data_IF_460077472965
#
_entry.id   IF_460077472965
#
_cell.length_a   1.000
_cell.length_b   1.000
_cell.length_c   1.000
_cell.angle_alpha   90.00
_cell.angle_beta   90.00
_cell.angle_gamma   90.00
#
_symmetry.space_group_name_H-M   'P 1'
#
loop_
_entity.id
_entity.type
_entity.pdbx_description
1 polymer ?
#
# COMPACT_ATOMS: atom_id res chain seq x y z
N UNK A 1 -11.95 -8.25 2.39
CA UNK A 1 -10.84 -7.67 3.63
C UNK A 1 -11.42 -6.51 3.47
N UNK A 2 -11.31 -5.98 5.12
CA UNK A 2 -11.74 -4.50 5.84
C UNK A 2 -10.36 -3.91 5.46
N UNK A 3 -10.46 -2.42 5.05
CA UNK A 3 -9.39 -1.74 5.33
C UNK A 3 -9.07 -1.26 6.12
N UNK A 4 -8.53 -0.70 6.45
CA UNK A 4 -7.60 -0.04 7.98
C UNK A 4 -8.08 1.21 8.11
N UNK A 5 -8.55 1.79 9.12
CA UNK A 5 -9.59 2.75 9.37
C UNK A 5 -7.74 3.83 8.79
N UNK A 6 -6.72 3.88 9.19
CA UNK A 6 -5.26 4.72 8.69
C UNK A 6 -5.67 4.98 7.32
N UNK A 7 -6.16 3.93 6.21
CA UNK A 7 -6.23 3.95 4.84
C UNK A 7 -7.84 4.40 3.77
N UNK A 8 -8.62 3.82 4.87
CA UNK A 8 -10.10 4.36 4.55
C UNK A 8 -10.23 5.22 2.72
N UNK A 9 -9.72 6.30 2.95
CA UNK A 9 -9.28 7.25 2.17
C UNK A 9 -8.08 7.65 1.09
N UNK A 10 -7.49 6.10 0.78
CA UNK A 10 -6.30 6.01 0.00
C UNK A 10 -6.00 4.77 -0.36
N UNK A 11 -6.23 4.80 -1.98
CA UNK A 11 -5.70 3.72 -2.85
C UNK A 11 -4.07 2.64 -2.60
N UNK A 12 -3.43 3.50 -2.57
CA UNK A 12 -1.95 3.62 -3.19
C UNK A 12 -1.47 3.86 -1.59
N UNK A 13 -0.80 2.58 -0.98
CA UNK A 13 0.04 2.27 0.40
C UNK A 13 1.50 2.05 0.21
N UNK A 14 2.37 3.09 0.47
CA UNK A 14 3.69 2.55 0.16
C UNK A 14 4.21 2.02 1.79
N UNK A 15 5.02 0.75 1.52
CA UNK A 15 5.85 0.06 2.45
C UNK A 15 7.50 0.79 2.13
N UNK A 16 7.56 1.64 3.24
CA UNK A 16 9.00 2.60 3.71
C UNK A 16 10.27 1.36 3.89
N UNK A 17 10.33 0.14 4.36
CA UNK A 17 10.76 -0.66 4.20
C UNK A 17 11.15 -1.42 2.43
N UNK A 18 11.00 -2.02 1.89
CA UNK A 18 10.86 -2.08 0.92
C UNK A 18 10.87 -1.28 -0.64
N UNK A 19 10.29 0.28 -0.29
CA UNK A 19 9.73 0.80 -1.61
C UNK A 19 8.98 0.26 -2.32
N UNK A 20 8.10 -1.01 -2.14
CA UNK A 20 6.98 -0.93 -2.68
C UNK A 20 5.74 -0.80 -2.37
N UNK A 21 4.96 -0.53 -3.60
CA UNK A 21 3.69 0.49 -3.73
C UNK A 21 2.83 -0.89 -4.23
N UNK A 22 1.64 -0.68 -2.75
CA UNK A 22 0.46 -1.94 -3.03
C UNK A 22 -1.15 -0.58 -3.64
N UNK A 23 -1.75 -1.70 -4.29
CA UNK A 23 -2.66 -1.04 -4.92
C UNK A 23 -3.67 -1.78 -3.87
N UNK A 24 -4.55 -1.05 -3.31
CA UNK A 24 -5.93 -1.51 -2.39
C UNK A 24 -7.67 -1.68 -3.14
N UNK A 25 -7.45 -1.22 -4.26
CA UNK A 25 -8.52 -1.02 -5.37
C UNK A 25 -8.37 -2.59 -6.39
N UNK A 26 -6.99 -2.71 -7.06
CA UNK A 26 -6.78 -3.61 -7.78
C UNK A 26 -5.48 -5.08 -6.93
N UNK A 27 -6.14 -5.71 -5.99
CA UNK A 27 -5.88 -6.81 -5.24
C UNK A 27 -5.82 -7.93 -6.22
N UNK A 28 -5.39 -8.50 -6.43
CA UNK A 28 -5.42 -10.08 -6.79
C UNK A 28 -5.54 -11.41 -5.89
N UNK A 29 -5.14 -11.09 -5.16
CA UNK A 29 -4.71 -12.49 -4.15
C UNK A 29 -5.44 -11.13 -2.67
N UNK A 30 -6.39 -11.40 -2.16
CA UNK A 30 -7.00 -10.86 -0.85
C UNK A 30 -6.66 -11.24 0.43
N UNK A 31 -6.22 -12.30 0.57
CA UNK A 31 -5.80 -12.91 1.74
C UNK A 31 -4.08 -12.87 1.32
N UNK A 32 -3.12 -12.48 0.58
CA UNK A 32 -2.11 -12.55 0.86
C UNK A 32 -2.28 -10.63 0.86
N UNK A 33 -2.74 -10.02 0.59
CA UNK A 33 -2.81 -8.47 1.19
C UNK A 33 -3.25 -8.38 2.45
N UNK A 34 -4.12 -8.97 2.63
CA UNK A 34 -4.14 -8.75 4.23
C UNK A 34 -3.42 -9.36 5.12
N UNK A 35 -2.33 -10.18 4.93
CA UNK A 35 -1.24 -10.47 5.78
C UNK A 35 -0.08 -8.93 5.34
N UNK A 36 -0.25 -8.36 4.23
CA UNK A 36 0.91 -7.53 3.92
C UNK A 36 0.67 -6.05 4.64
N UNK A 37 -0.90 -5.99 4.76
CA UNK A 37 -1.64 -4.90 5.34
C UNK A 37 -1.20 -5.03 7.17
N UNK A 38 -1.39 -6.44 7.69
CA UNK A 38 -1.10 -6.65 9.30
C UNK A 38 0.69 -6.43 9.38
N UNK A 39 1.14 -7.09 8.40
CA UNK A 39 2.15 -6.79 8.98
C UNK A 39 3.14 -5.19 8.46
N UNK A 40 2.28 -4.55 7.58
CA UNK A 40 2.65 -2.85 7.30
C UNK A 40 1.85 -2.13 8.80
N UNK A 41 0.66 -2.50 9.50
CA UNK A 41 0.46 -1.96 10.68
C UNK A 41 1.27 -2.25 11.80
N UNK A 42 1.65 -3.29 12.04
CA UNK A 42 3.08 -3.74 12.97
C UNK A 42 3.54 -3.06 12.96
N UNK A 43 4.22 -2.98 11.88
CA UNK A 43 5.65 -2.02 11.33
C UNK A 43 5.54 -0.19 11.50
N UNK A 44 4.39 -0.26 11.72
CA UNK A 44 4.27 1.49 11.66
C UNK A 44 5.21 2.50 10.50
N UNK A 45 5.44 1.74 9.80
CA UNK A 45 6.49 1.93 8.41
C UNK A 45 5.93 1.78 7.00
N UNK A 46 4.48 2.88 6.92
CA UNK A 46 4.09 2.82 5.93
C UNK A 46 3.71 4.47 5.41
N UNK A 47 3.65 4.88 4.15
CA UNK A 47 3.38 6.02 3.75
C UNK A 47 1.90 6.13 2.80
N UNK A 48 1.10 7.19 2.82
CA UNK A 48 0.28 7.47 1.86
C UNK A 48 0.84 8.45 0.95
N UNK A 49 0.50 8.85 -0.63
CA UNK A 49 1.13 9.43 -1.88
C UNK A 49 -0.07 10.70 -1.75
N UNK A 50 1.06 11.85 -2.08
CA UNK A 50 -0.19 13.00 -2.60
C UNK A 50 0.85 13.70 -3.54
N UNK A 51 0.14 13.66 -4.72
CA UNK A 51 -1.31 12.58 -4.87
C UNK A 51 -1.05 11.29 -4.72
N UNK A 52 -2.38 11.27 -4.39
CA UNK A 52 -2.81 9.65 -4.47
C UNK A 52 -3.09 8.56 -5.88
N UNK A 53 -1.90 8.64 -6.45
CA UNK A 53 -1.41 8.13 -7.95
C UNK A 53 -0.32 7.24 -7.45
N UNK A 54 -0.15 6.06 -8.67
CA UNK A 54 0.53 5.64 -9.10
C UNK A 54 2.18 5.96 -9.57
N UNK A 55 1.62 7.05 -10.38
CA UNK A 55 2.31 8.23 -10.84
C UNK A 55 3.70 8.49 -10.02
N UNK A 56 2.56 9.01 -8.66
CA UNK A 56 3.09 9.54 -7.50
C UNK A 56 3.96 8.89 -6.57
N UNK A 57 3.82 8.11 -6.75
CA UNK A 57 4.59 6.67 -5.75
C UNK A 57 5.80 6.35 -6.83
N UNK A 58 5.79 6.52 -8.11
CA UNK A 58 6.93 5.75 -9.03
C UNK A 58 7.86 7.04 -9.19
N UNK A 59 7.70 7.95 -8.58
CA UNK A 59 8.06 9.30 -8.85
C UNK A 59 9.21 9.16 -8.04
N UNK A 60 8.84 9.04 -6.55
CA UNK A 60 9.36 8.75 -4.98
C UNK A 60 10.32 7.39 -4.93
N UNK A 61 9.82 6.41 -6.14
CA UNK A 61 11.03 5.54 -6.39
C UNK A 61 10.63 4.28 -5.65
N UNK A 62 9.18 4.08 -6.07
CA UNK A 62 8.50 3.00 -5.34
C UNK A 62 8.06 2.24 -6.65
N UNK A 63 7.96 0.75 -6.16
CA UNK A 63 7.80 0.13 -7.18
C UNK A 63 6.61 -0.75 -7.15
N UNK A 64 5.49 -1.04 -8.18
CA UNK A 64 4.43 -1.84 -8.34
C UNK A 64 4.30 -2.78 -7.64
N UNK A 65 4.07 -3.84 -6.36
CA UNK A 65 3.90 -5.18 -6.04
C UNK A 65 2.42 -5.41 -6.56
N UNK A 66 2.22 -6.05 -7.40
CA UNK A 66 0.95 -6.85 -7.29
C UNK A 66 1.35 -8.21 -6.13
N UNK A 67 -0.40 -8.53 -5.39
CA UNK A 67 -0.51 -8.81 -4.70
C UNK A 67 -2.18 -9.62 -4.60
#
# INVERSE_FOLDING_TARGET
>A
MDRPSAFAHHRFIGDKRTQQVYDLDEVADVEAMAIVLDELMSSDRFLCFGPDSLAEARNRGYRLRSV
#
